data_IF_170200049091
#
_entry.id   IF_170200049091
#
_cell.length_a   1.000
_cell.length_b   1.000
_cell.length_c   1.000
_cell.angle_alpha   90.00
_cell.angle_beta   90.00
_cell.angle_gamma   90.00
#
_symmetry.space_group_name_H-M   'P 1'
#
loop_
_entity.id
_entity.type
_entity.pdbx_description
1 polymer ?
#
# COMPACT_ATOMS: atom_id res chain seq x y z
N UNK A 1 -15.08 -46.59 -27.52
CA UNK A 1 -15.01 -46.49 -25.84
C UNK A 1 -14.87 -44.98 -25.47
N UNK A 2 -15.63 -44.37 -24.77
CA UNK A 2 -15.90 -43.27 -23.70
C UNK A 2 -15.99 -44.03 -22.73
N UNK A 3 -16.01 -43.12 -21.27
CA UNK A 3 -16.92 -41.95 -21.14
C UNK A 3 -16.10 -41.30 -20.17
N UNK A 4 -16.45 -40.08 -19.88
CA UNK A 4 -16.89 -39.51 -18.95
C UNK A 4 -15.88 -38.90 -17.49
N UNK A 5 -15.56 -38.45 -16.46
CA UNK A 5 -16.19 -37.07 -16.40
C UNK A 5 -16.80 -36.91 -14.92
N UNK A 6 -16.20 -36.51 -14.11
CA UNK A 6 -16.93 -34.80 -13.11
C UNK A 6 -15.84 -34.58 -11.91
N UNK A 7 -16.03 -33.09 -11.70
CA UNK A 7 -16.05 -32.53 -10.68
C UNK A 7 -16.10 -33.09 -9.37
N UNK A 8 -15.28 -32.12 -8.56
CA UNK A 8 -15.27 -32.44 -7.43
C UNK A 8 -15.15 -31.26 -6.55
N UNK A 9 -15.85 -30.31 -6.08
CA UNK A 9 -15.52 -28.79 -4.81
C UNK A 9 -14.45 -29.34 -4.07
N UNK A 10 -13.35 -28.06 -3.70
CA UNK A 10 -12.94 -27.92 -3.06
C UNK A 10 -13.44 -27.56 -1.49
N UNK A 11 -13.94 -28.39 -0.46
CA UNK A 11 -14.94 -28.02 0.49
C UNK A 11 -13.60 -28.22 1.90
N UNK A 12 -13.21 -26.93 2.42
CA UNK A 12 -12.35 -26.97 3.42
C UNK A 12 -13.46 -26.89 4.41
N UNK A 13 -13.42 -28.21 5.02
CA UNK A 13 -14.16 -28.64 6.64
C UNK A 13 -13.06 -29.56 6.97
N UNK A 14 -13.02 -28.23 8.10
CA UNK A 14 -13.01 -29.34 9.56
C UNK A 14 -11.85 -30.66 9.56
N UNK A 15 -10.66 -30.38 9.92
CA UNK A 15 -10.14 -32.00 11.23
C UNK A 15 -8.68 -31.01 11.81
N UNK A 16 -9.33 -31.42 12.95
CA UNK A 16 -8.64 -31.55 14.15
C UNK A 16 -7.49 -32.44 14.19
N UNK A 17 -6.22 -32.19 14.25
CA UNK A 17 -5.39 -32.57 14.63
C UNK A 17 -5.23 -32.79 15.75
N UNK A 18 -5.21 -33.60 16.75
CA UNK A 18 -4.84 -33.81 17.71
C UNK A 18 -2.98 -33.60 17.92
N UNK A 19 -2.58 -32.70 18.40
CA UNK A 19 -0.87 -32.64 18.83
C UNK A 19 -0.94 -33.50 20.30
N UNK A 20 -0.09 -34.75 20.66
CA UNK A 20 -0.15 -34.88 22.17
C UNK A 20 1.29 -34.61 22.06
N UNK A 21 1.54 -33.37 22.73
CA UNK A 21 2.94 -33.13 23.54
C UNK A 21 3.40 -34.45 24.79
N UNK A 22 4.54 -34.98 24.92
CA UNK A 22 4.88 -35.58 26.10
C UNK A 22 5.16 -35.12 27.24
N UNK A 23 4.61 -35.53 28.03
CA UNK A 23 4.62 -34.99 29.72
C UNK A 23 5.46 -34.33 30.32
N UNK A 24 5.89 -33.25 30.98
CA UNK A 24 6.99 -33.32 32.22
C UNK A 24 7.69 -32.12 31.70
N UNK A 25 7.07 -30.89 32.46
CA UNK A 25 8.04 -30.13 33.35
C UNK A 25 7.28 -28.24 33.62
N UNK A 26 6.38 -28.70 34.15
CA UNK A 26 5.72 -27.48 34.70
C UNK A 26 6.06 -27.12 36.33
N UNK A 27 5.91 -26.45 36.54
CA UNK A 27 4.76 -25.30 37.53
C UNK A 27 4.91 -24.23 37.52
N UNK A 28 3.75 -23.68 37.09
CA UNK A 28 2.77 -22.41 37.78
C UNK A 28 3.48 -21.00 37.12
N UNK A 29 2.97 -20.83 36.12
CA UNK A 29 2.55 -19.50 35.47
C UNK A 29 0.78 -18.75 35.23
N UNK A 30 0.35 -18.47 36.55
CA UNK A 30 -0.97 -18.01 36.80
C UNK A 30 -1.14 -16.83 35.60
N UNK A 31 -1.89 -16.90 34.56
CA UNK A 31 -1.88 -16.24 34.02
C UNK A 31 -3.41 -15.54 34.20
N UNK A 32 -3.47 -14.74 34.95
CA UNK A 32 -4.82 -14.00 35.50
C UNK A 32 -5.08 -12.96 34.39
N UNK A 33 -5.99 -13.63 33.48
CA UNK A 33 -6.58 -12.26 32.68
C UNK A 33 -7.29 -11.55 33.47
N UNK A 34 -6.60 -10.11 33.20
CA UNK A 34 -7.37 -8.69 33.54
C UNK A 34 -7.98 -7.92 32.89
N UNK A 35 -9.21 -7.44 32.62
CA UNK A 35 -10.43 -7.41 31.56
C UNK A 35 -9.75 -5.32 31.92
N UNK A 36 -10.41 -4.95 30.43
CA UNK A 36 -10.26 -3.40 30.18
C UNK A 36 -11.38 -2.87 30.84
N UNK A 37 -11.59 -2.00 32.14
CA UNK A 37 -12.89 -0.99 32.18
C UNK A 37 -12.34 0.64 31.10
N UNK A 38 -13.91 1.10 31.41
CA UNK A 38 -13.52 2.17 30.53
C UNK A 38 -13.49 3.27 32.09
N UNK A 39 -13.38 4.25 31.51
CA UNK A 39 -13.87 5.50 32.16
C UNK A 39 -14.16 6.25 33.59
N UNK A 40 -13.49 6.70 33.97
CA UNK A 40 -13.66 7.00 35.53
C UNK A 40 -12.61 7.88 36.45
N UNK A 41 -12.90 8.89 36.35
CA UNK A 41 -11.96 10.29 36.54
C UNK A 41 -11.03 9.59 38.01
N UNK A 42 -10.02 10.36 38.44
CA UNK A 42 -9.90 10.50 40.02
C UNK A 42 -9.08 11.90 39.66
N UNK A 43 -9.54 12.73 40.59
CA UNK A 43 -9.00 13.73 41.12
C UNK A 43 -7.98 13.67 42.22
N UNK A 44 -6.46 14.65 41.53
CA UNK A 44 -5.78 15.25 43.08
C UNK A 44 -5.53 16.10 42.59
N UNK A 45 -6.65 16.50 43.87
CA UNK A 45 -6.48 18.01 44.45
C UNK A 45 -5.13 18.15 45.73
N UNK A 46 -4.53 18.73 44.96
CA UNK A 46 -3.39 19.62 45.88
C UNK A 46 -3.36 21.13 46.49
N UNK A 47 -3.76 20.71 47.13
CA UNK A 47 -4.57 22.47 48.70
C UNK A 47 -3.14 23.04 48.26
N UNK A 48 -2.98 24.63 48.01
CA UNK A 48 -3.04 25.55 48.90
C UNK A 48 -1.18 25.86 48.60
N UNK A 49 -0.94 26.92 47.93
CA UNK A 49 -0.50 28.35 48.67
C UNK A 49 0.60 29.10 47.49
N UNK A 50 -0.20 30.25 46.96
CA UNK A 50 0.22 31.64 46.61
C UNK A 50 -0.80 32.24 45.74
N UNK A 51 -1.60 33.17 46.39
CA UNK A 51 -2.05 34.36 45.69
C UNK A 51 -1.02 34.84 45.26
N UNK A 52 -1.29 35.37 43.71
CA UNK A 52 -0.43 36.78 43.28
C UNK A 52 -0.35 36.49 42.00
N UNK A 53 -1.69 36.60 40.78
CA UNK A 53 -1.61 36.65 39.67
C UNK A 53 -2.63 36.11 38.75
N UNK A 54 -3.97 36.85 39.50
CA UNK A 54 -5.11 37.66 39.22
C UNK A 54 -4.36 38.27 37.77
N UNK A 55 -5.25 37.89 36.57
CA UNK A 55 -5.81 38.93 35.41
C UNK A 55 -4.13 39.28 33.91
N UNK A 56 -3.87 37.54 33.97
CA UNK A 56 -3.39 37.64 32.33
C UNK A 56 -3.83 36.21 31.66
N UNK A 57 -4.61 35.56 30.77
CA UNK A 57 -4.41 34.24 30.32
C UNK A 57 -5.52 32.92 30.65
N UNK A 58 -6.85 33.40 30.57
CA UNK A 58 -7.54 33.07 30.13
C UNK A 58 -8.37 32.96 28.68
N UNK A 59 -7.45 32.09 28.06
CA UNK A 59 -7.66 31.98 26.70
C UNK A 59 -7.32 30.59 26.17
N UNK A 60 -6.65 29.80 26.66
CA UNK A 60 -6.64 28.28 26.28
C UNK A 60 -7.89 27.53 25.52
N UNK A 61 -8.19 28.11 24.39
CA UNK A 61 -9.12 27.67 23.64
C UNK A 61 -8.65 25.88 23.22
N UNK A 62 -9.50 24.64 23.89
CA UNK A 62 -9.67 23.97 23.17
C UNK A 62 -10.05 23.80 22.21
N UNK A 63 -9.19 23.86 20.69
CA UNK A 63 -9.05 23.61 19.59
C UNK A 63 -9.35 21.93 19.96
N UNK A 64 -10.62 21.41 20.21
CA UNK A 64 -11.16 19.97 19.00
C UNK A 64 -10.90 20.38 18.04
N UNK A 65 -10.12 19.61 17.44
CA UNK A 65 -10.49 19.51 15.65
C UNK A 65 -12.12 19.08 15.59
N UNK A 66 -12.21 20.33 15.44
CA UNK A 66 -13.96 20.14 14.74
C UNK A 66 -13.19 19.79 13.18
N UNK A 67 -14.02 18.75 12.74
CA UNK A 67 -13.65 18.76 11.02
C UNK A 67 -13.55 19.44 10.45
N UNK A 68 -13.13 20.39 9.84
CA UNK A 68 -13.14 21.20 9.25
C UNK A 68 -14.38 21.43 8.04
N UNK A 69 -15.10 22.63 7.97
CA UNK A 69 -16.17 22.04 6.81
C UNK A 69 -15.57 21.78 5.21
N UNK A 70 -16.27 20.59 4.98
CA UNK A 70 -15.60 20.25 3.11
C UNK A 70 -14.67 21.62 2.26
N UNK A 71 -15.43 22.72 2.67
CA UNK A 71 -15.09 24.23 1.72
C UNK A 71 -14.50 24.83 2.86
N UNK A 72 -13.17 24.48 3.84
CA UNK A 72 -12.42 25.28 4.43
C UNK A 72 -11.47 25.59 3.69
N UNK A 73 -11.03 27.01 4.40
CA UNK A 73 -9.75 27.73 3.55
C UNK A 73 -8.67 26.47 3.41
N UNK A 74 -8.71 25.76 4.52
CA UNK A 74 -7.66 24.52 4.50
C UNK A 74 -7.71 23.20 3.60
N UNK A 75 -8.86 23.25 3.14
CA UNK A 75 -9.01 22.13 1.71
C UNK A 75 -8.96 23.02 0.69
N UNK A 76 -8.99 24.56 0.62
CA UNK A 76 -8.73 25.15 -0.85
C UNK A 76 -7.14 25.28 -0.58
N UNK A 77 -6.64 25.38 0.02
CA UNK A 77 -5.42 24.97 0.07
C UNK A 77 -4.87 23.92 -0.59
N UNK A 78 -5.58 22.75 -0.11
CA UNK A 78 -4.87 21.43 -0.62
C UNK A 78 -5.48 21.71 -2.41
N UNK A 79 -6.45 21.77 -2.53
CA UNK A 79 -6.95 22.08 -4.14
C UNK A 79 -6.06 23.08 -4.83
N UNK A 80 -5.72 24.03 -3.88
CA UNK A 80 -5.12 25.32 -4.72
C UNK A 80 -3.51 24.25 -5.06
N UNK A 81 -3.25 23.27 -4.13
CA UNK A 81 -1.82 22.70 -4.41
C UNK A 81 -1.93 21.33 -5.29
N UNK A 82 -3.19 20.65 -5.21
CA UNK A 82 -3.38 19.71 -6.18
C UNK A 82 -3.21 19.95 -7.56
N UNK A 83 -3.54 21.47 -7.94
CA UNK A 83 -3.73 21.76 -9.48
C UNK A 83 -2.32 22.22 -9.94
N UNK A 84 -1.75 23.17 -8.88
CA UNK A 84 -0.17 23.79 -9.11
C UNK A 84 0.73 22.23 -9.30
N UNK A 85 0.57 21.10 -8.72
CA UNK A 85 1.57 20.25 -8.92
C UNK A 85 1.23 19.12 -9.77
N UNK A 86 0.04 19.58 -10.72
CA UNK A 86 -0.64 19.18 -11.75
C UNK A 86 -0.91 17.83 -11.83
N UNK A 87 -1.03 17.37 -10.18
CA UNK A 87 -2.09 16.37 -10.22
C UNK A 87 -3.25 16.27 -11.14
N UNK A 88 -4.21 17.22 -11.09
CA UNK A 88 -4.98 17.40 -12.42
C UNK A 88 -4.72 16.51 -13.43
N UNK A 89 -3.67 16.66 -13.87
CA UNK A 89 -3.44 15.46 -15.20
C UNK A 89 -3.68 14.11 -14.92
N UNK A 90 -3.42 13.50 -13.76
CA UNK A 90 -3.84 12.54 -13.32
C UNK A 90 -5.72 12.33 -13.16
N UNK A 91 -6.20 12.91 -12.71
CA UNK A 91 -7.54 12.77 -12.36
C UNK A 91 -8.21 12.83 -13.50
N UNK A 92 -7.53 13.46 -14.80
CA UNK A 92 -7.83 13.66 -16.29
C UNK A 92 -8.08 11.92 -16.92
N UNK A 93 -6.55 11.58 -16.25
CA UNK A 93 -6.23 10.11 -17.28
C UNK A 93 -6.96 9.27 -16.62
N UNK A 94 -7.55 9.39 -14.96
CA UNK A 94 -8.60 8.60 -14.06
C UNK A 94 -10.15 8.67 -15.02
N UNK A 95 -10.53 9.74 -15.71
CA UNK A 95 -11.56 9.31 -16.73
C UNK A 95 -11.99 8.67 -17.51
N UNK A 96 -11.02 8.13 -18.18
CA UNK A 96 -10.92 6.35 -19.27
C UNK A 96 -10.19 5.78 -18.13
N UNK A 97 -10.20 5.14 -17.23
CA UNK A 97 -8.91 3.98 -16.73
C UNK A 97 -9.43 2.44 -18.01
N UNK A 98 -9.88 2.79 -19.13
CA UNK A 98 -10.42 1.55 -19.81
C UNK A 98 -8.92 2.30 -21.19
N UNK A 99 -8.87 3.23 -21.54
CA UNK A 99 -8.47 3.18 -22.33
C UNK A 99 -7.08 2.53 -22.31
N UNK A 100 -6.16 2.41 -21.48
CA UNK A 100 -4.88 1.63 -22.03
C UNK A 100 -5.76 -0.03 -22.24
N UNK A 101 -6.57 -0.63 -21.75
CA UNK A 101 -6.94 -1.98 -22.11
C UNK A 101 -7.66 -2.13 -23.55
N UNK A 102 -8.12 -0.93 -23.77
CA UNK A 102 -8.43 -0.74 -25.37
C UNK A 102 -7.34 -0.76 -26.17
N UNK A 103 -6.42 0.08 -26.18
CA UNK A 103 -5.56 0.11 -26.93
C UNK A 103 -4.10 -0.95 -26.76
N UNK A 104 -4.30 -1.82 -25.42
CA UNK A 104 -3.54 -2.85 -25.67
C UNK A 104 -4.05 -3.99 -26.28
N UNK A 105 -5.03 -4.31 -26.11
CA UNK A 105 -6.44 -5.14 -26.91
C UNK A 105 -6.22 -4.83 -28.44
N UNK A 106 -6.41 -3.94 -28.77
CA UNK A 106 -6.20 -3.59 -29.99
C UNK A 106 -4.81 -3.73 -30.63
N UNK A 107 -3.55 -3.52 -30.08
CA UNK A 107 -2.66 -3.52 -30.56
C UNK A 107 -1.97 -5.26 -30.62
N UNK A 108 -3.05 -6.52 -30.06
CA UNK A 108 -2.91 -7.48 -29.97
C UNK A 108 -3.30 -8.24 -31.07
N UNK A 109 -4.11 -7.53 -31.83
CA UNK A 109 -4.53 -7.82 -33.06
C UNK A 109 -4.31 -7.22 -34.34
N UNK A 110 -3.42 -6.10 -34.30
CA UNK A 110 -2.76 -5.63 -35.56
C UNK A 110 -2.89 -6.36 -36.50
N UNK A 111 -3.40 -5.71 -37.74
CA UNK A 111 -3.32 -6.98 -38.92
C UNK A 111 -4.45 -7.68 -39.12
N UNK A 112 -5.26 -7.40 -38.12
CA UNK A 112 -6.35 -8.75 -38.54
C UNK A 112 -7.50 -7.83 -38.61
N UNK A 113 -7.82 -7.64 -40.59
CA UNK A 113 -9.24 -6.89 -40.63
C UNK A 113 -10.22 -7.20 -40.27
N UNK A 114 -10.50 -8.73 -40.54
CA UNK A 114 -11.74 -9.40 -40.06
C UNK A 114 -11.95 -9.42 -38.25
N UNK A 115 -11.25 -9.03 -37.36
CA UNK A 115 -11.03 -8.04 -36.54
C UNK A 115 -11.89 -6.92 -35.63
N UNK A 116 -11.91 -6.05 -36.84
CA UNK A 116 -11.52 -4.83 -36.90
C UNK A 116 -13.07 -4.60 -36.72
N UNK A 117 -14.36 -5.06 -36.79
CA UNK A 117 -15.74 -4.81 -36.22
C UNK A 117 -15.92 -5.16 -35.02
N UNK A 118 -15.45 -5.85 -34.40
CA UNK A 118 -15.35 -6.44 -33.17
C UNK A 118 -14.41 -5.87 -32.12
N UNK A 119 -13.71 -5.33 -32.55
CA UNK A 119 -12.67 -4.14 -31.98
C UNK A 119 -13.43 -2.93 -31.58
N UNK A 120 -14.01 -2.52 -32.88
CA UNK A 120 -14.53 -1.38 -32.87
C UNK A 120 -16.21 -1.35 -31.81
N UNK A 121 -16.99 -1.87 -31.95
CA UNK A 121 -17.57 -2.70 -31.08
C UNK A 121 -17.34 -2.77 -29.56
N UNK A 122 -15.90 -3.27 -29.65
CA UNK A 122 -15.39 -3.51 -28.19
C UNK A 122 -15.10 -2.29 -27.28
N UNK A 123 -14.35 -1.28 -28.84
CA UNK A 123 -13.72 -0.14 -27.89
C UNK A 123 -15.10 0.67 -27.16
N UNK A 124 -16.13 0.94 -28.33
CA UNK A 124 -17.03 1.22 -28.24
C UNK A 124 -17.77 1.19 -26.54
N UNK A 125 -18.09 0.04 -26.65
CA UNK A 125 -18.47 -0.33 -25.36
C UNK A 125 -17.62 -0.07 -23.87
N UNK A 126 -16.74 -0.40 -24.10
CA UNK A 126 -15.58 0.16 -23.40
C UNK A 126 -15.69 1.93 -22.60
N UNK A 127 -15.70 2.35 -24.13
CA UNK A 127 -15.88 3.79 -23.89
C UNK A 127 -16.87 4.32 -22.90
N UNK A 128 -17.97 3.40 -22.79
CA UNK A 128 -18.81 3.93 -22.02
C UNK A 128 -18.94 3.58 -20.52
N UNK A 129 -17.48 2.79 -20.29
CA UNK A 129 -16.89 2.73 -18.60
C UNK A 129 -16.17 3.76 -18.65
N UNK A 130 -16.76 5.17 -18.03
CA UNK A 130 -15.74 6.62 -18.03
C UNK A 130 -16.15 7.12 -16.58
N UNK A 131 -15.44 7.83 -15.39
CA UNK A 131 -15.60 8.73 -14.61
C UNK A 131 -16.53 9.76 -15.09
N UNK A 132 -17.19 10.44 -15.01
CA UNK A 132 -18.08 11.94 -14.99
C UNK A 132 -17.20 12.92 -14.70
N UNK A 133 -17.31 14.04 -14.82
CA UNK A 133 -17.18 15.04 -14.24
C UNK A 133 -17.05 15.43 -12.64
N UNK A 134 -18.14 15.00 -12.50
CA UNK A 134 -19.08 15.20 -10.74
C UNK A 134 -18.09 14.06 -10.04
N UNK A 135 -18.17 13.13 -10.43
CA UNK A 135 -17.47 11.72 -9.97
C UNK A 135 -15.80 12.01 -9.86
N UNK A 136 -14.96 12.84 -10.81
CA UNK A 136 -13.76 12.67 -10.94
C UNK A 136 -13.72 14.37 -9.82
N UNK A 137 -14.75 15.37 -9.50
CA UNK A 137 -14.69 16.14 -8.77
C UNK A 137 -14.65 15.66 -7.30
N UNK A 138 -15.18 14.79 -6.80
CA UNK A 138 -15.62 14.10 -5.70
C UNK A 138 -14.24 13.55 -5.29
N UNK A 139 -13.73 12.92 -5.86
CA UNK A 139 -12.77 11.99 -5.87
C UNK A 139 -11.60 13.25 -5.93
N UNK A 140 -10.92 13.99 -6.62
CA UNK A 140 -10.14 15.38 -6.11
C UNK A 140 -10.44 15.54 -5.21
N UNK A 141 -11.94 16.15 -4.70
CA UNK A 141 -12.18 16.94 -3.00
C UNK A 141 -11.49 16.00 -1.87
N UNK A 142 -11.84 14.85 -2.19
CA UNK A 142 -11.46 13.42 -0.96
C UNK A 142 -9.92 13.18 -0.94
N UNK A 143 -9.40 13.55 -2.27
CA UNK A 143 -7.73 13.69 -1.81
C UNK A 143 -7.53 14.81 -1.54
N UNK A 144 -8.14 16.29 -1.42
CA UNK A 144 -7.89 17.46 -0.85
C UNK A 144 -8.10 17.51 0.51
N UNK A 145 -8.92 16.42 0.92
CA UNK A 145 -9.49 16.13 2.48
C UNK A 145 -8.41 15.58 3.32
N UNK A 146 -7.51 14.70 2.47
CA UNK A 146 -6.27 13.74 3.01
C UNK A 146 -5.10 14.36 3.25
N UNK A 147 -4.71 15.56 2.34
CA UNK A 147 -3.71 16.76 2.27
C UNK A 147 -4.11 17.00 3.76
N UNK A 148 -5.35 17.86 4.08
CA UNK A 148 -5.59 18.71 5.14
C UNK A 148 -5.71 17.62 6.66
N UNK A 149 -5.73 16.42 6.62
CA UNK A 149 -5.41 15.61 7.65
C UNK A 149 -3.46 15.55 7.85
N UNK A 150 -2.67 15.52 6.95
CA UNK A 150 -1.22 15.20 7.24
C UNK A 150 -0.79 16.67 7.21
N UNK A 151 -0.89 17.63 6.45
CA UNK A 151 -0.56 19.17 6.43
C UNK A 151 -1.12 20.19 7.11
N UNK A 152 -0.45 21.21 7.34
CA UNK A 152 -1.12 22.24 8.11
C UNK A 152 -1.17 23.27 6.76
N UNK A 153 -2.49 24.24 6.76
CA UNK A 153 -2.59 25.06 5.58
C UNK A 153 -1.50 25.78 5.03
N UNK A 154 -0.55 26.22 6.19
CA UNK A 154 0.70 27.29 5.37
C UNK A 154 1.35 26.43 4.75
N UNK A 155 1.60 25.58 5.13
CA UNK A 155 2.86 24.12 4.39
C UNK A 155 1.62 23.84 3.07
N UNK A 156 0.92 23.90 2.89
CA UNK A 156 0.29 23.41 1.63
C UNK A 156 0.46 24.60 0.95
N UNK A 157 0.14 26.00 1.40
CA UNK A 157 0.64 27.54 1.06
C UNK A 157 1.54 27.21 0.10
N UNK A 158 2.53 27.16 1.13
CA UNK A 158 4.00 26.99 0.67
C UNK A 158 4.72 26.05 -0.04
N UNK A 159 4.26 24.89 -0.22
CA UNK A 159 4.04 23.45 -1.50
C UNK A 159 4.13 24.07 -2.67
N UNK A 160 2.48 24.85 -3.19
CA UNK A 160 1.69 25.78 -3.89
C UNK A 160 2.49 26.74 -4.18
N UNK A 161 3.17 27.38 -3.86
CA UNK A 161 3.93 28.55 -4.11
C UNK A 161 5.24 27.61 -5.23
N UNK A 162 5.69 26.78 -4.22
CA UNK A 162 7.05 26.02 -5.11
C UNK A 162 6.66 25.78 -6.51
N UNK A 163 5.44 25.14 -6.22
CA UNK A 163 5.51 24.21 -7.60
C UNK A 163 4.79 25.10 -8.42
N UNK A 164 4.21 26.31 -8.10
CA UNK A 164 3.84 27.43 -9.07
C UNK A 164 5.02 28.55 -9.34
N UNK A 165 6.35 28.00 -8.94
CA UNK A 165 7.28 28.72 -8.97
C UNK A 165 8.49 28.39 -10.66
N UNK A 166 9.01 29.06 -11.44
CA UNK A 166 9.45 28.68 -12.56
C UNK A 166 10.77 27.49 -12.42
N UNK A 167 11.07 27.45 -11.33
CA UNK A 167 11.90 26.29 -10.49
C UNK A 167 10.78 24.99 -10.43
N UNK A 168 9.65 24.98 -9.84
CA UNK A 168 8.46 23.77 -9.38
C UNK A 168 8.30 23.36 -10.52
N UNK A 169 8.04 24.30 -11.83
CA UNK A 169 7.17 23.87 -13.15
C UNK A 169 8.15 23.20 -13.75
N UNK A 170 9.61 23.72 -13.86
CA UNK A 170 10.84 23.21 -14.72
C UNK A 170 11.00 21.72 -14.34
N UNK A 171 10.93 21.66 -12.67
CA UNK A 171 11.41 20.31 -11.89
C UNK A 171 10.20 19.05 -12.85
N UNK A 172 8.51 19.38 -12.57
CA UNK A 172 7.63 19.07 -12.84
C UNK A 172 7.88 18.31 -15.03
N UNK A 173 8.19 19.23 -15.59
CA UNK A 173 8.56 19.07 -16.40
C UNK A 173 9.59 17.74 -16.62
N UNK A 174 10.95 18.45 -16.03
CA UNK A 174 11.90 16.89 -16.34
C UNK A 174 11.34 15.96 -15.47
N UNK A 175 10.50 15.69 -14.62
CA UNK A 175 10.54 14.69 -13.69
C UNK A 175 10.53 13.24 -14.76
N UNK A 176 9.48 13.53 -16.04
CA UNK A 176 9.72 12.33 -17.02
C UNK A 176 11.30 12.12 -17.59
N UNK A 177 12.06 12.77 -18.05
CA UNK A 177 13.27 12.76 -18.61
C UNK A 177 14.13 11.64 -17.52
N UNK A 178 14.11 12.42 -15.95
CA UNK A 178 14.59 12.26 -14.53
C UNK A 178 14.48 10.20 -14.60
N UNK A 179 12.84 9.89 -14.95
CA UNK A 179 12.32 8.41 -14.49
C UNK A 179 12.97 7.79 -15.48
N UNK A 180 13.35 8.30 -16.98
CA UNK A 180 13.51 7.92 -18.01
C UNK A 180 15.05 7.46 -18.03
N UNK A 181 16.06 7.87 -17.72
CA UNK A 181 17.61 8.36 -17.61
C UNK A 181 17.65 7.27 -15.91
N UNK A 182 16.65 7.49 -15.02
CA UNK A 182 16.65 6.02 -13.86
C UNK A 182 16.53 4.64 -14.28
N UNK A 183 15.50 4.76 -15.13
CA UNK A 183 15.26 3.29 -15.75
C UNK A 183 16.56 2.65 -16.35
N UNK A 184 17.04 3.91 -17.24
CA UNK A 184 18.50 2.98 -17.62
C UNK A 184 19.33 2.55 -16.50
N UNK A 185 19.79 3.64 -15.43
CA UNK A 185 20.81 3.11 -14.59
C UNK A 185 19.75 1.73 -13.53
N UNK A 186 18.72 1.51 -13.25
CA UNK A 186 18.14 0.01 -13.13
C UNK A 186 18.28 -1.08 -13.81
N UNK A 187 18.85 -0.93 -15.49
CA UNK A 187 19.16 -1.81 -15.95
C UNK A 187 20.61 -2.40 -15.77
N UNK A 188 21.08 -1.41 -14.85
CA UNK A 188 22.86 -2.21 -14.45
C UNK A 188 22.28 -3.25 -13.46
N UNK A 189 21.37 -2.82 -12.31
CA UNK A 189 20.77 -3.63 -11.29
C UNK A 189 20.41 -5.04 -11.75
N UNK A 190 19.88 -5.19 -12.73
CA UNK A 190 19.09 -6.48 -13.40
C UNK A 190 20.06 -7.45 -13.99
N UNK A 191 21.61 -7.05 -14.63
CA UNK A 191 22.75 -7.47 -15.20
C UNK A 191 23.26 -8.13 -13.69
N UNK A 192 23.69 -7.52 -12.81
CA UNK A 192 23.99 -8.17 -11.38
C UNK A 192 22.97 -9.11 -10.76
N UNK A 193 21.81 -9.22 -10.74
CA UNK A 193 20.86 -9.81 -10.40
C UNK A 193 20.80 -11.30 -11.07
N UNK A 194 20.87 -10.86 -12.24
CA UNK A 194 21.62 -12.23 -13.33
C UNK A 194 22.71 -12.76 -13.52
N UNK A 195 23.65 -12.07 -13.14
CA UNK A 195 25.06 -13.01 -12.65
C UNK A 195 24.83 -13.41 -10.89
N UNK A 196 24.11 -12.97 -10.12
CA UNK A 196 23.46 -13.58 -9.15
C UNK A 196 22.75 -14.90 -9.04
N UNK A 197 22.05 -15.03 -10.50
CA UNK A 197 21.13 -15.90 -10.30
C UNK A 197 21.88 -16.75 -11.66
N UNK A 198 22.93 -16.91 -12.03
CA UNK A 198 23.64 -17.81 -12.89
C UNK A 198 24.54 -18.54 -11.62
N UNK A 199 25.62 -17.44 -10.74
CA UNK A 199 25.87 -18.35 -9.34
C UNK A 199 25.37 -19.18 -8.48
N UNK A 200 23.87 -19.01 -8.37
CA UNK A 200 22.91 -19.60 -8.01
C UNK A 200 23.01 -21.17 -8.40
N UNK A 201 22.27 -20.97 -9.36
CA UNK A 201 21.65 -22.42 -9.80
C UNK A 201 23.51 -23.29 -10.38
N UNK A 202 24.69 -22.47 -10.31
CA UNK A 202 26.04 -23.22 -10.43
C UNK A 202 25.82 -23.83 -9.21
N UNK A 203 25.93 -23.22 -7.53
CA UNK A 203 25.88 -24.25 -6.77
C UNK A 203 24.78 -24.60 -6.00
N UNK A 204 23.61 -24.67 -6.64
CA UNK A 204 22.52 -25.76 -6.32
C UNK A 204 23.16 -27.05 -5.98
N UNK A 205 23.63 -27.66 -6.99
CA UNK A 205 24.14 -29.45 -6.66
C UNK A 205 25.18 -29.68 -5.42
N UNK A 206 26.21 -28.25 -5.15
CA UNK A 206 26.92 -28.49 -4.32
C UNK A 206 26.67 -27.96 -3.03
N UNK A 207 25.13 -27.14 -2.73
CA UNK A 207 24.51 -26.40 -1.84
C UNK A 207 23.36 -27.72 -1.24
N UNK A 208 23.13 -28.73 -2.48
CA UNK A 208 22.33 -29.95 -1.96
C UNK A 208 22.93 -30.94 -1.29
N UNK A 209 24.32 -31.21 -1.52
CA UNK A 209 25.16 -32.08 -1.10
C UNK A 209 25.60 -31.87 0.06
N UNK A 210 25.65 -30.64 0.63
CA UNK A 210 26.41 -29.97 1.50
C UNK A 210 25.45 -30.28 2.66
N UNK A 211 24.51 -30.12 2.09
CA UNK A 211 22.97 -30.08 2.91
C UNK A 211 22.48 -31.44 3.30
N UNK A 212 22.69 -32.65 2.44
CA UNK A 212 22.53 -33.94 2.65
C UNK A 212 24.00 -34.57 3.62
N UNK A 213 24.78 -34.15 3.69
CA UNK A 213 26.21 -34.46 4.33
C UNK A 213 25.71 -33.70 5.58
N UNK A 214 25.28 -32.73 5.82
CA UNK A 214 25.27 -32.33 7.08
C UNK A 214 23.66 -33.16 7.87
N UNK A 215 23.30 -32.98 7.34
CA UNK A 215 21.69 -34.02 7.16
C UNK A 215 22.18 -35.48 8.08
N UNK A 216 23.19 -36.17 7.34
CA UNK A 216 23.87 -37.69 7.63
C UNK A 216 24.69 -37.46 8.89
N UNK A 217 25.18 -36.17 9.22
CA UNK A 217 26.33 -36.13 9.89
C UNK A 217 25.26 -35.65 11.63
N UNK A 218 24.12 -35.17 11.27
CA UNK A 218 23.47 -34.79 12.05
C UNK A 218 22.05 -36.05 12.99
N UNK A 219 22.34 -37.51 12.04
CA UNK A 219 21.37 -38.38 12.61
C UNK A 219 22.41 -39.11 13.77
N UNK A 220 21.56 -39.65 14.76
CA UNK A 220 22.28 -40.43 15.96
C UNK A 220 22.75 -41.86 15.66
N UNK A 221 23.76 -41.98 15.85
CA UNK A 221 24.42 -43.41 15.65
C UNK A 221 23.11 -44.53 15.79
N UNK A 222 23.26 -45.61 14.95
CA UNK A 222 22.36 -46.47 15.23
C UNK A 222 23.33 -47.73 16.13
N UNK A 223 22.52 -48.09 17.60
CA UNK A 223 23.13 -48.70 18.84
C UNK A 223 22.58 -49.81 17.87
N UNK A 224 23.75 -50.63 17.75
CA UNK A 224 23.57 -51.66 17.11
C UNK A 224 22.98 -52.77 18.30
N UNK A 225 21.59 -53.56 18.25
CA UNK A 225 21.42 -54.50 18.82
C UNK A 225 22.23 -55.65 19.12
N UNK A 226 22.07 -55.19 20.69
CA UNK A 226 23.25 -56.82 21.30
C UNK A 226 22.26 -58.24 20.59
N UNK A 227 23.55 -59.24 20.75
CA UNK A 227 23.51 -60.62 19.82
C UNK A 227 22.78 -61.58 20.62
#
# INVERSE_FOLDING_TARGET
MSPQGRSGQFSIGTARGTFAVPDGLCPTARYIARPFPPNGGCLFVFRSFSMLSALLLAASLSASPTAAPADSAHVKAALDLIKASRTDQMFEQMKNPTEPMVQSTVSQFQGCESAKPVLDEFAKAMSAVKFNDEQIGKVRHDVAVVYTEVFTQAELEEMTKFFASATGVKMLDRMPEVMEKMQATQAQGQETMKQAGEIARGFGPRLEEAYNACAAAAAPPTVGAPK
#
